data_IF_341608144257
#
_entry.id   IF_341608144257
#
_cell.length_a   1.000
_cell.length_b   1.000
_cell.length_c   1.000
_cell.angle_alpha   90.00
_cell.angle_beta   90.00
_cell.angle_gamma   90.00
#
_symmetry.space_group_name_H-M   'P 1'
#
loop_
_entity.id
_entity.type
_entity.pdbx_description
1 polymer ?
#
# COMPACT_ATOMS: atom_id res chain seq x y z
N UNK A 1 -28.38 33.89 -2.38
CA UNK A 1 -28.83 32.92 -2.93
C UNK A 1 -28.57 32.14 -2.41
N UNK A 2 -29.90 31.52 -1.39
CA UNK A 2 -29.79 30.25 -1.07
C UNK A 2 -29.55 28.82 -1.83
N UNK A 3 -28.25 28.12 -1.41
CA UNK A 3 -28.28 27.19 -2.55
C UNK A 3 -29.16 26.01 -2.07
N UNK A 4 -30.51 25.92 -2.34
CA UNK A 4 -31.65 24.51 -2.20
C UNK A 4 -31.16 23.67 -2.33
N UNK A 5 -30.88 22.19 -2.16
CA UNK A 5 -30.73 20.97 -2.58
C UNK A 5 -32.53 20.89 -4.14
N UNK A 6 -33.35 21.14 -3.73
CA UNK A 6 -34.52 21.76 -5.14
C UNK A 6 -34.26 22.33 -5.96
N UNK A 7 -33.21 23.19 -5.86
CA UNK A 7 -32.92 24.11 -7.08
C UNK A 7 -31.84 23.78 -7.29
N UNK A 8 -30.92 23.36 -7.29
CA UNK A 8 -30.02 22.31 -7.69
C UNK A 8 -30.24 21.32 -8.73
N UNK A 9 -31.04 20.13 -8.05
CA UNK A 9 -31.56 19.31 -8.73
C UNK A 9 -32.56 19.82 -10.13
N UNK A 10 -33.11 21.18 -9.93
CA UNK A 10 -34.21 21.07 -10.80
C UNK A 10 -32.73 21.58 -12.07
N UNK A 11 -31.78 22.61 -11.76
CA UNK A 11 -31.07 23.15 -12.81
C UNK A 11 -30.25 22.24 -13.47
N UNK A 12 -30.09 20.54 -12.80
CA UNK A 12 -29.08 19.35 -13.26
C UNK A 12 -30.28 19.09 -14.01
N UNK A 13 -31.65 18.79 -14.07
CA UNK A 13 -32.87 18.54 -14.50
C UNK A 13 -32.95 18.96 -16.26
N UNK A 14 -32.71 20.63 -15.91
CA UNK A 14 -33.19 21.38 -16.76
C UNK A 14 -32.05 22.05 -17.94
N UNK A 15 -30.63 21.45 -17.54
CA UNK A 15 -29.61 21.56 -18.28
C UNK A 15 -28.92 20.50 -18.25
N UNK A 16 -28.97 18.66 -18.90
CA UNK A 16 -28.30 18.00 -18.67
C UNK A 16 -27.22 17.44 -19.33
N UNK A 17 -26.87 18.55 -20.31
CA UNK A 17 -25.65 18.35 -21.29
C UNK A 17 -24.49 19.27 -20.08
N UNK A 18 -24.89 20.07 -19.70
CA UNK A 18 -23.77 21.20 -19.00
C UNK A 18 -23.70 20.27 -17.33
N UNK A 19 -24.71 19.58 -17.21
CA UNK A 19 -24.56 19.17 -15.65
C UNK A 19 -23.57 17.83 -16.15
N UNK A 20 -23.58 16.66 -17.79
CA UNK A 20 -22.82 16.27 -17.85
C UNK A 20 -21.61 16.27 -17.95
N UNK A 21 -21.32 18.01 -18.84
CA UNK A 21 -19.94 17.92 -19.02
C UNK A 21 -19.29 18.62 -17.75
N UNK A 22 -20.11 19.72 -16.74
CA UNK A 22 -19.61 19.12 -15.39
C UNK A 22 -18.85 18.37 -14.73
N UNK A 23 -19.45 17.41 -14.72
CA UNK A 23 -19.13 15.45 -14.14
C UNK A 23 -17.93 14.94 -14.91
N UNK A 24 -17.90 15.27 -16.03
CA UNK A 24 -16.68 14.70 -16.87
C UNK A 24 -15.97 15.95 -16.60
N UNK A 25 -15.97 16.97 -16.43
CA UNK A 25 -14.71 17.78 -16.34
C UNK A 25 -14.48 17.46 -14.82
N UNK A 26 -14.88 17.00 -13.70
CA UNK A 26 -14.81 17.28 -12.58
C UNK A 26 -14.04 15.35 -12.00
N UNK A 27 -15.05 14.67 -13.17
CA UNK A 27 -13.51 13.00 -12.93
C UNK A 27 -12.55 13.34 -13.87
N UNK A 28 -12.11 13.91 -14.83
CA UNK A 28 -11.10 14.62 -15.12
C UNK A 28 -10.20 15.03 -14.22
N UNK A 29 -10.37 16.02 -13.55
CA UNK A 29 -9.53 16.53 -13.08
C UNK A 29 -9.33 15.67 -11.61
N UNK A 30 -10.17 15.06 -11.56
CA UNK A 30 -9.89 14.08 -10.29
C UNK A 30 -9.03 12.95 -10.69
N UNK A 31 -8.93 12.62 -11.76
CA UNK A 31 -7.72 11.68 -12.55
C UNK A 31 -6.74 12.17 -12.22
N UNK A 32 -6.41 13.69 -12.91
CA UNK A 32 -5.17 14.25 -12.67
C UNK A 32 -4.53 14.70 -11.20
N UNK A 33 -5.38 15.28 -9.99
CA UNK A 33 -5.11 15.07 -9.20
C UNK A 33 -4.28 13.85 -8.11
N UNK A 34 -5.07 12.54 -8.66
CA UNK A 34 -4.66 11.03 -8.10
C UNK A 34 -3.55 10.97 -8.95
N UNK A 35 -3.29 11.31 -10.08
CA UNK A 35 -1.85 10.80 -10.78
C UNK A 35 -0.87 11.81 -10.48
N UNK A 36 -1.32 13.36 -10.00
CA UNK A 36 -0.07 13.73 -9.44
C UNK A 36 0.36 14.31 -7.81
N UNK A 37 -0.31 14.19 -6.85
CA UNK A 37 -0.42 14.41 -5.69
C UNK A 37 -0.95 12.91 -5.06
N UNK A 38 -1.35 11.73 -5.09
CA UNK A 38 -2.08 10.33 -4.41
C UNK A 38 -0.80 9.98 -4.09
N UNK A 39 0.43 10.17 -4.61
CA UNK A 39 1.72 9.04 -4.32
C UNK A 39 2.05 9.71 -3.41
N UNK A 40 2.75 11.09 -2.98
CA UNK A 40 3.24 11.79 -2.41
C UNK A 40 2.24 11.98 -0.77
N UNK A 41 0.63 11.86 -1.16
CA UNK A 41 -0.47 11.57 -0.09
C UNK A 41 -0.42 10.87 1.44
N UNK A 42 0.42 9.32 0.44
CA UNK A 42 -0.33 8.13 1.03
C UNK A 42 1.45 7.65 1.62
N UNK A 43 0.84 7.55 3.39
CA UNK A 43 2.14 6.66 3.94
C UNK A 43 1.74 5.23 4.43
N UNK A 44 3.04 4.71 4.12
CA UNK A 44 2.96 3.22 4.67
C UNK A 44 2.77 3.03 6.38
N UNK A 45 3.66 4.63 7.28
CA UNK A 45 3.94 4.78 8.14
C UNK A 45 2.50 5.54 8.98
N UNK A 46 2.51 4.87 10.25
CA UNK A 46 1.51 5.17 10.98
C UNK A 46 1.89 6.06 12.19
N UNK A 47 1.95 7.25 11.34
CA UNK A 47 2.57 8.49 11.97
C UNK A 47 0.98 9.18 13.07
N UNK A 48 1.11 9.12 14.31
CA UNK A 48 -0.12 9.61 14.88
C UNK A 48 -0.23 11.04 15.11
N UNK A 49 -1.12 11.92 14.56
CA UNK A 49 -1.27 13.40 14.46
C UNK A 49 -0.90 14.09 16.11
N UNK A 50 -1.74 13.00 16.60
CA UNK A 50 -1.81 13.27 18.51
C UNK A 50 -0.51 13.53 18.60
N UNK A 51 -0.18 14.13 20.00
CA UNK A 51 1.41 13.94 20.37
C UNK A 51 1.17 12.97 21.59
N UNK A 52 1.14 11.30 22.02
CA UNK A 52 0.88 10.63 22.72
C UNK A 52 2.21 10.75 23.22
N UNK A 53 2.40 9.95 24.26
CA UNK A 53 3.46 9.54 25.70
C UNK A 53 4.71 8.95 24.68
N UNK A 54 4.52 7.92 23.38
CA UNK A 54 5.37 7.32 22.63
C UNK A 54 5.85 7.92 22.18
N UNK A 55 5.80 9.67 21.36
CA UNK A 55 6.15 10.30 20.60
C UNK A 55 7.18 11.16 21.29
N UNK A 56 6.39 11.64 22.35
CA UNK A 56 7.25 12.32 23.11
C UNK A 56 8.82 11.62 24.10
N UNK A 57 8.51 10.03 24.63
CA UNK A 57 9.52 9.62 24.41
C UNK A 57 10.55 9.18 23.32
N UNK A 58 9.71 8.97 22.32
CA UNK A 58 10.78 8.86 20.34
C UNK A 58 11.77 10.57 20.40
N UNK A 59 11.20 11.60 20.61
CA UNK A 59 11.35 12.86 20.40
C UNK A 59 12.67 12.81 21.62
N UNK A 60 12.12 12.44 22.74
CA UNK A 60 13.44 12.95 23.75
C UNK A 60 14.29 11.86 23.69
N UNK A 61 13.90 10.16 23.21
CA UNK A 61 15.40 9.84 23.04
C UNK A 61 16.29 10.47 21.40
N UNK A 62 15.38 10.96 20.02
CA UNK A 62 16.69 11.43 19.40
C UNK A 62 17.02 12.72 20.02
N UNK A 63 16.51 13.42 20.69
CA UNK A 63 17.08 14.78 21.32
C UNK A 63 18.77 14.55 22.24
N UNK A 64 18.53 13.29 23.14
CA UNK A 64 19.15 13.19 23.86
C UNK A 64 20.57 12.15 23.93
N UNK A 65 20.04 11.10 22.52
CA UNK A 65 21.00 10.09 22.21
C UNK A 65 21.72 10.59 21.20
N UNK A 66 23.08 9.90 20.86
CA UNK A 66 23.09 9.76 19.26
C UNK A 66 22.70 9.18 18.75
N UNK A 67 22.09 9.61 16.95
CA UNK A 67 21.61 8.55 16.47
C UNK A 67 22.30 6.94 16.47
N UNK A 68 21.68 6.14 16.43
CA UNK A 68 22.15 5.02 16.60
C UNK A 68 21.37 4.02 15.50
N UNK A 69 22.25 3.91 14.32
CA UNK A 69 21.87 3.30 13.17
C UNK A 69 21.27 1.61 14.19
N UNK A 70 19.47 1.47 13.76
CA UNK A 70 18.72 0.22 14.13
C UNK A 70 18.87 -0.31 12.62
N UNK A 71 19.03 -1.63 12.66
CA UNK A 71 18.26 -2.59 11.72
C UNK A 71 16.90 -2.53 11.81
N UNK A 72 16.26 -2.05 10.39
CA UNK A 72 14.94 -1.80 10.05
C UNK A 72 14.62 -3.25 8.87
N UNK A 73 15.60 -4.03 8.25
CA UNK A 73 15.51 -5.14 7.71
C UNK A 73 16.12 -5.96 8.12
N UNK A 74 15.72 -7.69 8.07
CA UNK A 74 16.54 -8.14 8.43
C UNK A 74 16.86 -9.71 7.17
N UNK A 75 17.55 -10.09 6.47
CA UNK A 75 18.31 -10.82 5.68
C UNK A 75 18.36 -12.42 6.44
N UNK A 76 17.49 -13.17 6.02
CA UNK A 76 18.06 -14.65 6.40
C UNK A 76 18.85 -15.53 5.28
N UNK A 77 19.55 -16.05 5.90
CA UNK A 77 20.21 -17.11 4.76
C UNK A 77 20.77 -18.57 5.08
N UNK A 78 20.24 -19.51 4.88
CA UNK A 78 19.42 -21.13 5.51
C UNK A 78 20.46 -21.44 4.11
N UNK A 79 21.07 -22.90 4.83
CA UNK A 79 20.98 -24.44 3.63
C UNK A 79 20.86 -25.22 4.27
N UNK A 80 20.04 -25.93 3.83
CA UNK A 80 20.41 -27.52 4.22
C UNK A 80 21.43 -28.78 4.36
N UNK A 81 22.58 -28.23 3.05
CA UNK A 81 23.60 -28.77 2.93
C UNK A 81 25.25 -28.03 3.82
N UNK A 82 24.87 -26.66 3.59
CA UNK A 82 25.99 -25.84 4.74
C UNK A 82 25.79 -25.28 5.80
N UNK A 83 26.51 -25.16 6.49
CA UNK A 83 26.62 -25.00 7.65
C UNK A 83 27.48 -23.29 7.71
N UNK A 84 27.26 -22.41 8.81
CA UNK A 84 28.13 -21.40 8.93
C UNK A 84 29.52 -21.43 8.88
N UNK A 85 30.04 -22.87 9.35
CA UNK A 85 31.30 -22.84 9.26
C UNK A 85 31.82 -22.97 7.76
N UNK A 86 31.42 -23.45 7.14
CA UNK A 86 31.86 -23.93 5.92
C UNK A 86 32.00 -22.64 4.97
N UNK A 87 33.24 -22.68 4.44
CA UNK A 87 33.00 -21.14 3.18
C UNK A 87 32.51 -21.47 2.43
N UNK A 88 31.55 -21.96 1.56
CA UNK A 88 30.60 -22.07 0.26
C UNK A 88 28.97 -21.20 1.67
N UNK A 89 29.15 -21.44 2.28
CA UNK A 89 28.18 -20.63 3.38
C UNK A 89 28.73 -18.80 3.70
N UNK A 90 29.68 -19.05 4.10
CA UNK A 90 30.40 -17.89 4.46
C UNK A 90 30.57 -16.89 2.95
N UNK A 91 30.78 -17.53 2.09
CA UNK A 91 30.81 -16.43 0.56
C UNK A 91 29.30 -16.19 0.15
N UNK A 92 28.46 -17.00 0.38
CA UNK A 92 27.61 -16.50 0.00
C UNK A 92 26.57 -15.27 1.12
N UNK A 93 27.26 -15.51 2.16
CA UNK A 93 26.29 -14.32 3.14
C UNK A 93 27.32 -13.09 2.89
N UNK A 94 28.92 -13.36 2.69
CA UNK A 94 29.69 -12.23 2.56
C UNK A 94 28.94 -11.41 0.62
N UNK A 95 28.70 -12.25 0.12
CA UNK A 95 28.17 -11.67 -1.10
C UNK A 95 26.60 -11.42 -1.31
N UNK A 96 26.21 -11.54 -0.36
CA UNK A 96 24.50 -10.99 -0.33
C UNK A 96 24.66 -9.75 0.42
N UNK A 97 25.64 -9.13 1.73
CA UNK A 97 25.84 -8.06 2.51
C UNK A 97 26.85 -6.83 1.39
N UNK A 98 27.42 -7.40 0.41
CA UNK A 98 28.28 -6.51 -0.43
C UNK A 98 27.32 -6.03 -1.32
N UNK A 99 26.44 -7.08 -2.43
CA UNK A 99 25.42 -6.27 -3.14
C UNK A 99 24.76 -5.89 -2.39
N UNK A 100 24.18 -5.98 -1.29
CA UNK A 100 23.40 -5.36 -0.65
C UNK A 100 23.45 -3.57 -0.57
N UNK A 101 25.27 -3.06 -0.03
CA UNK A 101 25.73 -2.50 -0.10
C UNK A 101 25.92 -1.37 -1.20
N UNK A 102 26.16 -2.39 -2.53
CA UNK A 102 26.63 -1.85 -3.73
C UNK A 102 24.95 -1.15 -4.28
N UNK A 103 24.00 -1.64 -4.37
CA UNK A 103 22.82 -1.11 -4.13
C UNK A 103 22.22 0.48 -4.12
N UNK A 104 22.96 0.84 -2.98
CA UNK A 104 23.19 1.99 -2.50
C UNK A 104 21.84 2.43 -1.68
N UNK A 105 20.92 1.50 -1.19
CA UNK A 105 19.87 1.42 -0.15
C UNK A 105 20.02 1.21 0.66
N UNK A 106 21.21 0.25 0.98
CA UNK A 106 21.84 -0.17 2.59
C UNK A 106 22.90 0.31 2.95
N UNK A 107 22.93 0.80 4.07
CA UNK A 107 24.02 1.79 4.80
C UNK A 107 24.83 0.70 5.60
N UNK A 108 24.65 -0.19 6.38
CA UNK A 108 25.27 -0.72 7.14
C UNK A 108 24.39 -2.75 7.02
N UNK A 109 25.54 -3.88 7.15
CA UNK A 109 25.39 -4.74 6.78
C UNK A 109 26.07 -5.70 8.05
N UNK A 110 25.18 -5.96 9.30
CA UNK A 110 25.44 -6.71 10.40
C UNK A 110 25.80 -8.09 10.13
N UNK A 111 27.22 -8.38 9.75
CA UNK A 111 27.21 -9.98 9.57
C UNK A 111 28.31 -10.99 10.54
N UNK A 112 27.38 -11.74 10.69
CA UNK A 112 28.19 -12.95 11.78
C UNK A 112 29.68 -12.95 11.70
N UNK A 113 30.36 -12.98 10.30
CA UNK A 113 31.54 -13.11 10.04
C UNK A 113 32.08 -11.58 10.76
N UNK A 114 32.19 -11.05 10.64
CA UNK A 114 32.39 -9.38 10.83
C UNK A 114 32.22 -9.04 12.57
N UNK A 115 31.35 -9.52 13.12
CA UNK A 115 31.09 -9.31 14.92
C UNK A 115 31.21 -10.25 15.61
N UNK A 116 31.43 -11.52 14.69
CA UNK A 116 31.75 -12.84 15.66
C UNK A 116 29.97 -13.36 16.90
N UNK A 117 29.23 -12.22 16.65
CA UNK A 117 27.73 -12.11 17.25
C UNK A 117 26.96 -13.38 16.75
N UNK A 118 27.42 -14.91 17.87
CA UNK A 118 26.44 -15.72 17.86
C UNK A 118 24.87 -15.79 17.87
N UNK A 119 24.62 -14.78 18.35
CA UNK A 119 23.12 -14.27 18.10
C UNK A 119 22.62 -14.26 16.85
N UNK A 120 23.09 -14.05 16.03
CA UNK A 120 23.30 -14.05 14.76
C UNK A 120 22.91 -15.20 14.09
N UNK A 121 23.37 -16.51 14.71
CA UNK A 121 23.52 -17.58 14.18
C UNK A 121 21.90 -18.65 14.36
N UNK A 122 21.36 -19.44 14.37
CA UNK A 122 20.29 -20.61 14.15
C UNK A 122 21.27 -21.72 15.49
N UNK A 123 20.44 -22.07 16.46
CA UNK A 123 20.73 -23.53 16.90
C UNK A 123 21.49 -24.45 16.30
N UNK A 124 21.12 -24.81 15.18
CA UNK A 124 21.23 -25.72 14.35
C UNK A 124 22.91 -25.23 13.36
N UNK A 125 23.06 -24.47 13.32
CA UNK A 125 24.10 -23.36 12.82
C UNK A 125 23.73 -23.64 11.30
N UNK A 126 22.57 -23.44 10.28
CA UNK A 126 22.60 -23.95 9.18
C UNK A 126 21.74 -22.74 8.87
N UNK A 127 21.83 -21.49 9.78
CA UNK A 127 20.95 -20.10 8.88
C UNK A 127 21.75 -19.13 9.87
N UNK A 128 21.78 -18.47 9.42
CA UNK A 128 22.29 -16.65 9.57
C UNK A 128 21.17 -15.55 9.06
N UNK A 129 21.16 -14.74 10.35
CA UNK A 129 20.48 -13.66 10.03
C UNK A 129 21.40 -12.55 9.41
N UNK A 130 21.43 -11.41 8.88
CA UNK A 130 21.89 -10.37 8.26
C UNK A 130 21.02 -9.46 9.03
N UNK A 131 21.32 -8.65 9.69
CA UNK A 131 20.31 -7.21 9.73
C UNK A 131 20.93 -6.34 9.14
N UNK A 132 19.71 -5.00 8.59
CA UNK A 132 20.74 -4.27 7.82
C UNK A 132 20.33 -2.48 8.34
N UNK A 133 20.89 -2.06 7.95
CA UNK A 133 20.65 -0.78 8.40
C UNK A 133 20.18 -0.21 7.04
N UNK A 134 19.41 0.45 7.12
CA UNK A 134 19.02 1.48 5.71
C UNK A 134 19.05 2.50 5.29
N UNK A 135 19.26 3.22 4.31
CA UNK A 135 20.14 4.28 4.01
C UNK A 135 18.67 5.40 3.34
N UNK A 136 17.72 4.35 2.63
CA UNK A 136 16.11 5.10 2.56
C UNK A 136 15.32 4.00 2.50
N UNK A 137 14.17 4.55 2.18
CA UNK A 137 13.06 3.43 2.29
C UNK A 137 12.48 2.39 1.10
N UNK A 138 13.67 2.60 0.22
CA UNK A 138 13.49 1.94 -1.28
C UNK A 138 13.95 0.23 -1.14
N UNK A 139 12.84 -0.24 -0.92
CA UNK A 139 12.80 -1.73 -0.51
C UNK A 139 13.15 -2.60 -2.02
N UNK A 140 12.43 -2.36 -2.55
CA UNK A 140 12.18 -3.01 -4.18
C UNK A 140 13.41 -3.37 -4.64
N UNK A 141 15.03 -2.93 -4.65
CA UNK A 141 16.08 -3.31 -5.34
C UNK A 141 16.67 -4.20 -4.16
N UNK A 142 16.16 -4.09 -2.83
CA UNK A 142 16.88 -5.66 -2.14
C UNK A 142 15.82 -6.72 -2.01
N UNK A 143 14.63 -6.83 -1.95
CA UNK A 143 14.38 -7.69 -2.24
C UNK A 143 14.21 -8.19 -3.61
N UNK A 144 14.17 -7.66 -4.57
CA UNK A 144 14.98 -8.08 -6.22
C UNK A 144 16.09 -9.14 -6.07
N UNK A 145 17.67 -8.47 -5.13
CA UNK A 145 18.69 -9.03 -5.18
C UNK A 145 17.99 -10.48 -4.29
N UNK A 146 17.20 -10.52 -3.14
CA UNK A 146 16.98 -11.48 -2.11
C UNK A 146 16.40 -12.91 -2.87
N UNK A 147 15.48 -12.31 -4.15
CA UNK A 147 14.75 -13.22 -4.71
C UNK A 147 15.19 -13.75 -5.75
N UNK A 148 16.42 -13.11 -6.30
CA UNK A 148 17.78 -13.26 -7.07
C UNK A 148 18.59 -14.19 -6.72
N UNK A 149 18.85 -14.35 -5.21
CA UNK A 149 19.54 -15.54 -4.86
C UNK A 149 18.62 -16.56 -4.14
N UNK A 150 17.72 -16.81 -3.74
CA UNK A 150 16.81 -18.05 -3.57
C UNK A 150 17.06 -18.99 -4.24
N UNK A 151 17.03 -19.77 -3.64
CA UNK A 151 16.87 -21.29 -4.25
C UNK A 151 18.43 -21.51 -4.96
N UNK A 152 19.07 -20.53 -5.09
CA UNK A 152 20.61 -20.52 -5.89
C UNK A 152 21.79 -21.96 -5.03
N UNK A 153 22.46 -22.58 -5.91
CA UNK A 153 23.42 -23.18 -4.92
C UNK A 153 22.54 -24.40 -3.70
N UNK A 154 21.47 -24.23 -3.41
CA UNK A 154 21.25 -25.12 -2.20
C UNK A 154 21.06 -23.81 -1.18
N UNK A 155 20.85 -22.47 -1.21
CA UNK A 155 20.82 -21.51 -0.13
C UNK A 155 19.11 -20.81 0.00
N UNK A 156 18.34 -21.05 0.70
CA UNK A 156 17.26 -20.37 1.07
C UNK A 156 17.46 -18.55 1.39
N UNK A 157 16.76 -17.94 0.51
CA UNK A 157 17.42 -16.34 1.18
C UNK A 157 16.31 -15.81 0.81
N UNK A 158 15.48 -15.17 2.36
CA UNK A 158 14.41 -14.48 2.59
C UNK A 158 14.73 -13.47 3.21
N UNK A 159 13.46 -12.05 2.87
CA UNK A 159 14.08 -10.98 3.76
C UNK A 159 12.97 -10.73 4.45
N UNK A 160 13.14 -9.62 5.61
CA UNK A 160 11.96 -9.34 6.43
C UNK A 160 12.21 -7.76 7.30
N UNK A 161 11.12 -7.58 8.04
CA UNK A 161 11.51 -5.84 8.20
C UNK A 161 10.48 -5.12 8.20
N UNK A 162 10.35 -3.59 8.56
CA UNK A 162 8.88 -3.39 8.71
C UNK A 162 9.21 -2.29 7.47
N UNK A 163 10.32 -2.22 6.47
CA UNK A 163 9.75 -1.56 5.03
C UNK A 163 9.52 -2.47 3.92
N UNK A 164 9.85 -4.63 4.39
CA UNK A 164 9.48 -5.24 3.37
C UNK A 164 8.05 -5.19 4.16
N UNK A 165 7.51 -5.61 5.14
CA UNK A 165 6.59 -5.80 5.66
C UNK A 165 5.42 -4.95 4.71
N UNK A 166 5.51 -3.66 4.88
CA UNK A 166 4.69 -2.90 4.28
C UNK A 166 4.83 -2.93 3.03
N UNK A 167 6.30 -2.82 2.27
CA UNK A 167 6.07 -3.17 0.41
C UNK A 167 4.94 -4.50 0.48
N UNK A 168 4.95 -5.49 1.24
CA UNK A 168 4.23 -6.71 0.87
C UNK A 168 2.68 -6.49 1.43
N UNK A 169 1.81 -5.60 2.25
CA UNK A 169 1.25 -5.14 2.55
C UNK A 169 0.14 -4.07 1.27
N UNK A 170 0.97 -3.53 1.11
CA UNK A 170 0.51 -2.87 0.08
C UNK A 170 0.10 -3.37 -1.25
N UNK A 171 1.35 -4.40 -1.72
CA UNK A 171 1.06 -5.04 -2.55
C UNK A 171 -0.47 -5.76 -2.53
N UNK A 172 -0.70 -6.85 -1.54
CA UNK A 172 -1.70 -7.85 -0.80
C UNK A 172 -2.87 -6.97 -1.04
N UNK A 173 -3.02 -5.91 -0.40
CA UNK A 173 -4.06 -4.97 -0.97
C UNK A 173 -4.16 -4.68 -1.76
N UNK A 174 -3.45 -4.33 -3.13
CA UNK A 174 -3.82 -4.07 -4.36
C UNK A 174 -4.28 -5.13 -4.71
N UNK A 175 -3.97 -6.50 -5.02
CA UNK A 175 -4.22 -7.43 -5.42
C UNK A 175 -5.66 -8.13 -4.82
N UNK A 176 -5.97 -7.71 -3.39
CA UNK A 176 -7.39 -8.11 -3.01
C UNK A 176 -8.48 -7.30 -3.61
N UNK A 177 -7.86 -5.82 -3.85
CA UNK A 177 -8.69 -5.08 -4.90
C UNK A 177 -8.99 -5.12 -5.36
N UNK A 178 -8.11 -5.87 -6.32
CA UNK A 178 -8.44 -6.31 -8.09
C UNK A 178 -9.14 -7.87 -8.16
N UNK A 179 -8.61 -8.59 -7.26
CA UNK A 179 -9.74 -10.06 -7.20
C UNK A 179 -10.27 -9.59 -6.58
N UNK A 180 -11.11 -9.28 -5.42
CA UNK A 180 -11.78 -9.28 -4.82
C UNK A 180 -13.42 -8.23 -4.88
N UNK A 181 -12.47 -7.00 -5.28
CA UNK A 181 -14.01 -6.11 -5.81
C UNK A 181 -14.24 -5.70 -6.87
N UNK A 182 -13.01 -5.72 -7.69
CA UNK A 182 -13.00 -5.74 -9.44
C UNK A 182 -13.90 -7.38 -9.97
N UNK A 183 -12.84 -7.76 -10.07
CA UNK A 183 -13.44 -9.47 -10.72
C UNK A 183 -14.52 -10.47 -10.05
N UNK A 184 -14.40 -10.13 -8.77
CA UNK A 184 -15.71 -10.70 -8.21
C UNK A 184 -16.91 -10.04 -7.91
N UNK A 185 -16.55 -8.73 -7.13
CA UNK A 185 -17.62 -8.14 -6.05
C UNK A 185 -18.26 -6.82 -7.42
N UNK A 186 -17.82 -6.75 -8.07
CA UNK A 186 -18.29 -5.60 -9.19
C UNK A 186 -19.13 -6.16 -10.05
N UNK A 187 -18.41 -7.39 -10.93
CA UNK A 187 -19.56 -8.27 -11.65
C UNK A 187 -21.14 -9.07 -10.96
N UNK A 188 -20.37 -9.36 -9.76
CA UNK A 188 -21.72 -10.06 -8.85
C UNK A 188 -22.63 -8.83 -8.47
N UNK A 189 -22.07 -7.89 -8.37
CA UNK A 189 -23.32 -6.38 -8.11
C UNK A 189 -23.86 -6.44 -8.87
N UNK A 190 -23.39 -6.11 -10.52
CA UNK A 190 -23.92 -5.97 -11.65
C UNK A 190 -24.86 -7.27 -11.53
N UNK A 191 -24.39 -8.44 -12.05
CA UNK A 191 -25.74 -9.59 -12.15
C UNK A 191 -26.84 -9.37 -10.83
N UNK A 192 -26.75 -8.95 -9.66
CA UNK A 192 -27.74 -8.72 -8.74
C UNK A 192 -28.78 -7.52 -9.55
N UNK A 193 -27.83 -6.28 -9.56
CA UNK A 193 -28.87 -4.74 -10.04
C UNK A 193 -29.07 -5.32 -11.59
N UNK A 194 -28.77 -5.95 -12.45
CA UNK A 194 -29.63 -6.28 -13.41
C UNK A 194 -30.77 -7.28 -13.43
N UNK A 195 -30.68 -8.22 -12.86
CA UNK A 195 -31.67 -9.23 -12.25
C UNK A 195 -32.88 -8.67 -11.72
N UNK A 196 -32.60 -7.38 -10.66
CA UNK A 196 -33.30 -6.61 -9.81
C UNK A 196 -34.05 -5.56 -10.61
N UNK A 197 -33.76 -5.04 -11.71
CA UNK A 197 -33.77 -3.95 -12.37
C UNK A 197 -34.99 -4.68 -13.67
N UNK A 198 -34.11 -5.56 -14.02
CA UNK A 198 -34.64 -6.39 -15.36
C UNK A 198 -34.03 -5.61 -16.49
N UNK A 199 -33.36 -4.90 -16.31
CA UNK A 199 -32.75 -4.29 -17.60
C UNK A 199 -31.07 -3.69 -17.32
N UNK A 200 -30.39 -4.43 -18.32
CA UNK A 200 -28.69 -3.99 -17.86
C UNK A 200 -28.32 -2.72 -17.52
N UNK A 201 -29.35 -1.81 -18.36
CA UNK A 201 -28.69 -0.34 -18.14
C UNK A 201 -28.86 0.66 -17.03
N UNK A 202 -30.16 -0.49 -16.90
CA UNK A 202 -30.52 0.11 -15.16
C UNK A 202 -30.03 -0.20 -14.50
N UNK A 203 -28.99 -1.57 -14.04
CA UNK A 203 -28.07 -1.90 -13.52
C UNK A 203 -26.74 -1.43 -13.46
N UNK A 204 -26.62 -0.90 -14.91
CA UNK A 204 -25.26 -0.14 -15.30
C UNK A 204 -24.88 1.42 -14.22
N UNK A 205 -26.14 1.96 -14.17
CA UNK A 205 -26.37 3.18 -13.42
C UNK A 205 -25.66 3.28 -12.27
N UNK A 206 -26.09 2.82 -10.70
CA UNK A 206 -25.57 2.31 -9.92
C UNK A 206 -23.99 2.39 -9.72
N UNK A 207 -23.79 1.17 -10.19
CA UNK A 207 -22.27 1.09 -10.48
C UNK A 207 -21.94 1.77 -11.04
N UNK A 208 -21.71 2.86 -11.85
CA UNK A 208 -21.56 3.98 -12.47
C UNK A 208 -21.16 5.26 -11.55
N UNK A 209 -22.58 5.23 -11.12
CA UNK A 209 -22.36 6.60 -9.74
C UNK A 209 -21.52 6.06 -8.28
N UNK A 210 -21.26 4.53 -8.46
CA UNK A 210 -20.21 4.02 -7.68
C UNK A 210 -18.51 4.46 -7.67
N UNK A 211 -18.50 3.88 -8.72
CA UNK A 211 -17.10 4.40 -9.37
C UNK A 211 -16.56 6.03 -9.15
N UNK A 212 -17.88 6.78 -9.93
CA UNK A 212 -17.76 7.84 -10.03
C UNK A 212 -17.21 8.49 -9.01
N UNK A 213 -17.91 8.72 -7.27
CA UNK A 213 -17.59 8.58 -6.35
C UNK A 213 -16.61 8.35 -5.43
N UNK A 214 -16.01 6.93 -5.63
CA UNK A 214 -15.06 6.57 -4.89
C UNK A 214 -13.75 7.24 -6.02
N UNK A 215 -13.20 7.46 -7.83
CA UNK A 215 -12.38 8.43 -8.34
C UNK A 215 -12.47 9.94 -7.40
N UNK A 216 -13.89 10.25 -6.88
CA UNK A 216 -13.98 11.73 -6.49
C UNK A 216 -12.91 11.39 -4.74
N UNK A 217 -13.52 10.68 -4.17
CA UNK A 217 -13.18 10.39 -2.96
C UNK A 217 -11.62 10.45 -2.74
N UNK A 218 -11.35 9.52 -3.67
CA UNK A 218 -9.63 8.91 -3.30
C UNK A 218 -8.97 11.09 -3.93
N UNK A 219 -9.43 11.64 -4.85
CA UNK A 219 -8.78 12.74 -5.79
C UNK A 219 -9.24 13.78 -4.53
N UNK A 220 -10.22 13.55 -3.55
CA UNK A 220 -10.20 14.56 -1.97
C UNK A 220 -9.41 14.02 -1.37
N UNK A 221 -9.34 12.88 -0.67
CA UNK A 221 -7.88 12.37 0.00
C UNK A 221 -6.95 12.67 -0.71
N UNK A 222 -5.87 12.29 -1.96
CA UNK A 222 -4.89 13.33 -2.10
C UNK A 222 -4.96 14.43 -2.22
N UNK A 223 -5.89 15.69 -2.02
CA UNK A 223 -5.73 16.57 -1.29
C UNK A 223 -5.18 17.02 -0.08
N UNK A 224 -6.51 16.28 0.27
CA UNK A 224 -6.22 16.23 2.01
C UNK A 224 -4.75 15.86 2.62
N UNK A 225 -4.07 14.74 2.28
CA UNK A 225 -2.92 14.35 2.12
C UNK A 225 -1.52 15.27 1.72
N UNK A 226 -2.31 15.93 1.33
CA UNK A 226 -0.86 17.18 1.08
C UNK A 226 -1.11 17.93 2.37
N UNK A 227 -1.70 18.25 3.72
CA UNK A 227 -2.09 18.94 5.03
C UNK A 227 -1.55 17.84 5.89
N UNK A 228 -2.17 16.34 5.72
CA UNK A 228 -2.41 15.37 6.70
C UNK A 228 -1.73 14.24 5.86
N UNK A 229 -1.07 13.33 6.93
CA UNK A 229 -0.14 12.11 6.20
C UNK A 229 -1.16 11.32 6.05
N UNK A 230 -1.66 10.52 5.43
CA UNK A 230 -2.87 9.71 5.17
C UNK A 230 -2.22 8.31 4.96
N UNK A 231 -2.87 6.81 5.71
CA UNK A 231 -2.28 5.83 5.45
C UNK A 231 -2.85 5.40 4.08
N UNK A 232 -2.20 4.39 3.57
CA UNK A 232 -2.30 3.97 2.32
C UNK A 232 -3.72 3.08 2.24
N UNK A 233 -4.31 2.35 3.84
CA UNK A 233 -5.13 1.50 3.91
C UNK A 233 -7.05 2.57 4.01
N UNK A 234 -6.69 3.89 3.68
CA UNK A 234 -7.86 5.18 3.24
C UNK A 234 -8.50 4.63 1.67
N UNK A 235 -7.18 4.30 1.01
CA UNK A 235 -7.99 4.03 -0.50
C UNK A 235 -8.69 2.48 -0.78
N UNK A 236 -8.41 2.27 0.28
CA UNK A 236 -8.86 0.63 0.07
C UNK A 236 -10.58 0.77 0.61
N UNK A 237 -10.04 1.73 2.32
CA UNK A 237 -11.50 1.50 2.62
C UNK A 237 -12.34 2.38 2.17
N UNK A 238 -12.16 3.36 1.00
CA UNK A 238 -13.30 4.57 0.47
C UNK A 238 -13.70 3.44 -0.91
N UNK A 239 -12.74 2.63 -1.47
CA UNK A 239 -12.93 1.90 -2.76
C UNK A 239 -14.13 1.51 -1.93
N UNK A 240 -13.45 0.20 -0.82
CA UNK A 240 -15.26 -1.04 -0.47
C UNK A 240 -15.96 -0.35 0.12
N UNK A 241 -16.29 1.07 0.56
CA UNK A 241 -17.39 1.19 1.41
C UNK A 241 -18.34 2.31 0.50
N UNK A 242 -16.77 2.92 -0.26
CA UNK A 242 -17.81 3.78 -1.34
C UNK A 242 -18.62 2.55 -2.84
N UNK A 243 -18.19 1.93 -3.23
CA UNK A 243 -18.80 0.89 -3.89
C UNK A 243 -20.11 0.37 -3.17
N UNK A 244 -20.02 -0.15 -2.16
CA UNK A 244 -21.04 -0.83 -1.23
C UNK A 244 -22.05 0.24 -1.43
N UNK A 245 -21.83 1.27 -0.90
CA UNK A 245 -22.86 2.87 -0.40
C UNK A 245 -23.45 3.34 -1.73
N UNK A 246 -22.33 3.40 -2.73
CA UNK A 246 -22.55 4.22 -3.87
C UNK A 246 -23.56 2.96 -5.11
N UNK A 247 -23.62 2.11 -4.52
CA UNK A 247 -24.94 0.97 -5.21
C UNK A 247 -25.91 1.29 -4.41
N UNK A 248 -26.00 1.13 -3.30
CA UNK A 248 -27.26 1.31 -2.46
C UNK A 248 -27.81 2.58 -2.00
N UNK A 249 -27.83 3.14 -2.32
CA UNK A 249 -28.50 4.51 -2.41
C UNK A 249 -28.56 4.73 -3.74
N UNK A 250 -27.99 4.46 -4.76
CA UNK A 250 -28.06 4.43 -6.03
C UNK A 250 -29.97 3.61 -6.62
N UNK A 251 -29.63 2.60 -5.78
CA UNK A 251 -30.47 1.25 -5.94
C UNK A 251 -31.84 1.89 -5.11
N UNK A 252 -31.71 2.76 -4.34
CA UNK A 252 -32.72 3.23 -3.55
C UNK A 252 -33.53 4.14 -3.94
N UNK A 253 -32.69 5.35 -4.68
CA UNK A 253 -33.27 5.87 -5.24
C UNK A 253 -34.08 5.96 -6.22
N UNK A 254 -33.06 4.95 -7.65
CA UNK A 254 -33.90 4.40 -8.84
C UNK A 254 -35.00 3.65 -8.64
N UNK A 255 -34.77 2.70 -7.36
CA UNK A 255 -36.55 1.66 -6.85
C UNK A 255 -37.23 2.91 -7.05
N UNK A 256 -37.49 4.19 -6.35
CA UNK A 256 -38.32 5.18 -6.56
C UNK A 256 -38.95 5.75 -7.87
N UNK A 257 -38.16 5.65 -8.81
CA UNK A 257 -38.67 6.22 -9.60
C UNK A 257 -39.56 5.35 -10.83
N UNK A 258 -39.45 3.92 -10.65
CA UNK A 258 -39.94 3.20 -11.20
C UNK A 258 -41.25 2.78 -10.95
#
# INVERSE_FOLDING_TARGET
MSVSTEGLARACATHPKRTLAAWLVAVFVSFVVIALLLGDALTSEGDVTSNPDSKQASALIRDSFPPQPTPSEIVVVRSERYTVDDPEFRAKVLAIGARGEELGVVADAQIYYASDDESLVSKDRHATMVPLVMRSDEIVPLTELVKSENGQDGFQVAITGSLTADADFEKLSEEDLQKGELFIGLPAALIILVLVFGAVVAGLVPVLLGLLSIVIAVALTALVGQFFEVSFFVVNMISAMGLALGIDYSLFILSRYR
#
